data_IF_468486604992
#
_entry.id   IF_468486604992
#
_cell.length_a   1.000
_cell.length_b   1.000
_cell.length_c   1.000
_cell.angle_alpha   90.00
_cell.angle_beta   90.00
_cell.angle_gamma   90.00
#
_symmetry.space_group_name_H-M   'P 1'
#
loop_
_entity.id
_entity.type
_entity.pdbx_description
1 polymer ?
#
# COMPACT_ATOMS: atom_id res chain seq x y z
N UNK A 1 30.69 17.37 -87.97
CA UNK A 1 30.55 18.46 -87.20
C UNK A 1 30.09 17.89 -85.98
N UNK A 2 30.92 17.68 -85.18
CA UNK A 2 30.18 16.86 -83.98
C UNK A 2 30.07 17.70 -82.56
N UNK A 3 29.04 17.54 -81.87
CA UNK A 3 28.52 18.74 -81.19
C UNK A 3 29.08 17.73 -79.20
N UNK A 4 29.86 17.76 -79.00
CA UNK A 4 30.05 16.65 -77.74
C UNK A 4 29.09 17.72 -76.59
N UNK A 5 28.29 17.30 -75.90
CA UNK A 5 27.34 17.60 -74.68
C UNK A 5 28.23 17.11 -73.44
N UNK A 6 28.68 17.69 -72.72
CA UNK A 6 29.57 17.81 -71.10
C UNK A 6 28.29 17.61 -70.61
N UNK A 7 27.67 16.37 -69.89
CA UNK A 7 26.73 16.53 -68.43
C UNK A 7 27.91 16.73 -67.25
N UNK A 8 27.63 17.89 -66.47
CA UNK A 8 28.36 17.90 -65.00
C UNK A 8 27.30 17.62 -64.29
N UNK A 9 27.80 16.58 -63.73
CA UNK A 9 26.82 15.79 -62.35
C UNK A 9 27.46 16.54 -60.81
N UNK A 10 26.08 17.35 -60.31
CA UNK A 10 26.36 17.91 -59.28
C UNK A 10 25.72 16.83 -58.00
N UNK A 11 27.13 16.45 -57.00
CA UNK A 11 26.43 15.76 -56.04
C UNK A 11 26.34 16.56 -54.66
N UNK A 12 25.35 16.61 -54.51
CA UNK A 12 24.36 17.15 -53.59
C UNK A 12 25.25 16.16 -52.35
N UNK A 13 25.99 16.52 -51.61
CA UNK A 13 26.38 16.18 -49.81
C UNK A 13 25.09 16.32 -49.18
N UNK A 14 23.78 15.69 -48.45
CA UNK A 14 23.01 15.96 -47.34
C UNK A 14 23.88 15.52 -46.67
N UNK A 15 24.23 16.39 -45.35
CA UNK A 15 24.87 16.31 -43.73
C UNK A 15 23.33 16.09 -43.13
N UNK A 16 23.62 14.46 -42.54
CA UNK A 16 22.53 14.33 -41.61
C UNK A 16 23.01 14.47 -40.56
N UNK A 17 22.62 15.29 -39.62
CA UNK A 17 22.81 16.04 -38.09
C UNK A 17 21.80 14.68 -37.40
N UNK A 18 22.62 13.81 -36.76
CA UNK A 18 22.20 13.20 -35.86
C UNK A 18 21.84 14.06 -34.31
N UNK A 19 20.35 14.36 -34.26
CA UNK A 19 20.17 15.00 -33.40
C UNK A 19 20.21 13.99 -31.81
N UNK A 20 21.25 14.13 -30.87
CA UNK A 20 21.52 13.07 -29.82
C UNK A 20 20.46 13.76 -29.00
N UNK A 21 19.39 12.84 -28.48
CA UNK A 21 18.45 13.48 -27.59
C UNK A 21 19.21 12.76 -25.75
N UNK A 22 19.85 13.66 -25.43
CA UNK A 22 20.16 13.40 -23.72
C UNK A 22 18.75 13.35 -23.55
N UNK A 23 18.53 11.92 -22.95
CA UNK A 23 17.73 11.54 -22.07
C UNK A 23 18.14 12.75 -20.23
N UNK A 24 16.76 13.14 -20.44
CA UNK A 24 17.24 13.57 -18.92
C UNK A 24 16.90 13.16 -18.03
N UNK A 25 17.56 13.35 -16.72
CA UNK A 25 18.17 12.45 -16.05
C UNK A 25 16.31 12.85 -14.99
N UNK A 26 15.67 11.82 -14.62
CA UNK A 26 14.05 12.21 -14.06
C UNK A 26 14.71 13.29 -12.50
N UNK A 27 13.97 14.48 -12.62
CA UNK A 27 13.65 15.20 -11.31
C UNK A 27 14.48 14.53 -10.38
N UNK A 28 14.58 14.87 -9.55
CA UNK A 28 15.22 14.18 -8.16
C UNK A 28 14.44 14.94 -7.16
N UNK A 29 13.44 13.80 -6.47
CA UNK A 29 13.12 13.52 -5.86
C UNK A 29 13.06 14.68 -4.38
N UNK A 30 12.39 15.70 -3.84
CA UNK A 30 12.60 16.75 -3.02
C UNK A 30 12.52 16.29 -1.87
N UNK A 31 13.97 15.60 -1.25
CA UNK A 31 14.00 14.43 0.03
C UNK A 31 14.07 15.51 1.46
N UNK A 32 14.58 16.39 1.07
CA UNK A 32 14.94 18.02 1.88
C UNK A 32 13.79 17.98 2.58
N UNK A 33 12.36 18.30 1.66
CA UNK A 33 11.39 18.72 2.36
C UNK A 33 10.35 17.53 3.39
N UNK A 34 11.36 16.36 3.41
CA UNK A 34 10.78 15.65 4.46
C UNK A 34 11.41 15.71 6.07
N UNK A 35 10.46 15.94 7.06
CA UNK A 35 10.95 16.21 8.38
C UNK A 35 10.57 14.94 9.21
N UNK A 36 11.68 14.56 9.71
CA UNK A 36 12.15 13.41 10.42
C UNK A 36 12.83 13.82 11.82
N UNK A 37 11.66 12.90 13.14
CA UNK A 37 12.42 12.88 14.57
C UNK A 37 14.14 12.94 14.33
N UNK A 38 14.98 13.47 15.52
CA UNK A 38 16.31 13.40 15.22
C UNK A 38 16.86 12.35 15.15
N UNK A 39 18.02 12.12 14.80
CA UNK A 39 18.78 10.72 14.00
C UNK A 39 18.37 10.01 13.31
N UNK A 40 17.09 10.56 12.49
CA UNK A 40 16.19 9.97 11.78
C UNK A 40 16.82 10.49 10.19
N UNK A 41 17.08 9.52 8.97
CA UNK A 41 17.34 10.25 7.71
C UNK A 41 16.56 9.70 6.77
N UNK A 42 15.99 10.18 5.47
CA UNK A 42 15.29 9.88 4.70
C UNK A 42 16.23 9.46 2.92
N UNK A 43 16.04 7.94 2.59
CA UNK A 43 16.60 8.27 1.22
C UNK A 43 15.77 7.38 0.03
N UNK A 44 16.24 7.65 -1.27
CA UNK A 44 15.73 7.01 -2.15
C UNK A 44 16.54 5.44 -2.13
N UNK A 45 15.22 4.50 -2.10
CA UNK A 45 15.79 2.94 -2.21
C UNK A 45 15.25 2.54 -3.53
N UNK A 46 14.45 2.88 -3.79
CA UNK A 46 14.14 2.81 -5.48
C UNK A 46 13.28 3.81 -6.24
N UNK A 47 13.48 4.01 -7.32
CA UNK A 47 12.67 4.94 -8.12
C UNK A 47 12.24 4.15 -9.69
N UNK A 48 11.42 4.48 -10.33
CA UNK A 48 10.84 3.91 -11.71
C UNK A 48 9.76 3.00 -11.44
N UNK A 49 9.38 2.94 -10.24
CA UNK A 49 8.20 2.21 -9.48
C UNK A 49 6.62 2.57 -9.71
N UNK A 50 6.23 2.83 -10.77
CA UNK A 50 4.75 3.88 -10.81
C UNK A 50 3.94 3.22 -10.09
N UNK A 51 2.94 3.92 -9.44
CA UNK A 51 2.00 3.56 -8.64
C UNK A 51 1.99 2.66 -7.57
N UNK A 52 3.34 2.29 -6.66
CA UNK A 52 3.66 1.75 -6.27
C UNK A 52 2.76 1.07 -4.60
N UNK A 53 2.11 0.45 -4.40
CA UNK A 53 1.48 0.15 -3.29
C UNK A 53 1.74 -0.63 -2.16
N UNK A 54 1.32 -1.89 -1.81
CA UNK A 54 1.69 -2.78 -0.95
C UNK A 54 2.78 -3.76 -1.80
N UNK A 55 3.66 -3.93 -0.28
CA UNK A 55 4.95 -3.85 -0.49
C UNK A 55 4.95 -5.18 0.02
N UNK A 56 6.12 -6.40 -0.25
CA UNK A 56 6.29 -7.93 0.59
C UNK A 56 7.66 -7.80 0.25
N UNK A 57 8.73 -8.59 1.57
CA UNK A 57 9.68 -8.89 0.97
C UNK A 57 9.76 -10.75 0.56
N UNK A 58 10.80 -11.31 0.29
CA UNK A 58 10.45 -12.36 -0.41
C UNK A 58 11.75 -12.82 0.39
N UNK A 59 12.27 -14.16 0.55
CA UNK A 59 12.67 -15.02 1.21
C UNK A 59 14.26 -14.55 1.07
N UNK A 60 15.04 -13.92 -0.26
CA UNK A 60 16.44 -13.84 -0.76
C UNK A 60 16.33 -12.04 -0.61
N UNK A 61 15.46 -11.56 0.18
CA UNK A 61 15.59 -10.15 -0.14
C UNK A 61 14.68 -9.44 -1.13
N UNK A 62 14.49 -10.14 -2.28
CA UNK A 62 13.41 -9.14 -3.28
C UNK A 62 12.58 -8.79 -2.60
N UNK A 63 12.23 -7.06 -2.83
CA UNK A 63 11.09 -6.82 -2.48
C UNK A 63 10.13 -6.65 -3.70
N UNK A 64 8.88 -7.29 -3.47
CA UNK A 64 7.99 -7.57 -4.40
C UNK A 64 6.90 -6.12 -3.89
N UNK A 65 6.54 -5.79 -4.89
CA UNK A 65 5.79 -4.03 -4.86
C UNK A 65 4.61 -4.18 -6.04
N UNK A 66 3.11 -4.40 -5.56
CA UNK A 66 1.85 -4.31 -6.15
C UNK A 66 1.51 -2.88 -6.59
N UNK A 67 0.87 -2.56 -7.66
CA UNK A 67 0.46 -1.54 -8.00
C UNK A 67 -1.39 -1.03 -8.53
N UNK A 68 -1.41 0.32 -8.46
CA UNK A 68 -2.48 0.78 -8.63
C UNK A 68 -2.77 1.53 -9.92
N UNK A 69 -4.06 1.22 -10.70
CA UNK A 69 -3.73 1.60 -11.53
C UNK A 69 -2.99 1.56 -12.92
N UNK A 70 -1.50 1.29 -12.68
CA UNK A 70 -0.72 1.15 -13.75
C UNK A 70 -0.60 -0.60 -14.68
N UNK A 71 -1.44 -1.55 -13.31
CA UNK A 71 -1.75 -2.85 -13.77
C UNK A 71 -0.62 -3.61 -13.54
N UNK A 72 0.51 -3.27 -13.20
CA UNK A 72 1.95 -3.87 -13.04
C UNK A 72 2.70 -4.53 -11.28
N UNK A 73 3.06 -5.89 -11.73
CA UNK A 73 3.55 -5.89 -10.39
C UNK A 73 5.40 -6.11 -10.79
N UNK A 74 5.94 -5.69 -9.47
CA UNK A 74 7.23 -5.02 -9.56
C UNK A 74 8.16 -6.20 -8.73
N UNK A 75 9.62 -6.13 -8.96
CA UNK A 75 10.87 -7.18 -8.22
C UNK A 75 11.86 -6.29 -8.66
N UNK A 76 12.16 -5.21 -7.24
CA UNK A 76 13.19 -5.02 -6.52
C UNK A 76 14.40 -5.60 -6.24
N UNK A 77 15.50 -5.68 -6.45
CA UNK A 77 16.65 -6.43 -6.00
C UNK A 77 17.72 -5.58 -5.68
N UNK A 78 18.13 -5.62 -4.99
CA UNK A 78 19.50 -5.00 -4.06
C UNK A 78 20.22 -6.02 -4.08
N UNK A 79 22.09 -5.81 -5.20
CA UNK A 79 22.76 -6.78 -5.56
C UNK A 79 23.75 -6.74 -4.41
N UNK A 80 24.26 -5.40 -4.78
CA UNK A 80 25.30 -5.72 -3.81
C UNK A 80 25.69 -4.85 -2.00
N UNK A 81 23.72 -4.70 -2.02
CA UNK A 81 23.52 -4.86 -0.67
C UNK A 81 24.00 -3.28 -0.06
N UNK A 82 23.88 -2.39 -0.82
CA UNK A 82 24.06 -1.16 -0.50
C UNK A 82 22.92 -0.06 0.01
N UNK A 83 22.03 -0.71 -0.03
CA UNK A 83 20.60 -0.85 0.48
C UNK A 83 20.07 0.36 -0.56
N UNK A 84 20.28 0.32 -1.60
CA UNK A 84 19.50 0.66 -2.53
C UNK A 84 19.34 -0.59 -3.72
N UNK A 85 17.95 -0.43 -4.23
CA UNK A 85 17.88 -1.33 -5.72
C UNK A 85 18.49 -0.82 -7.01
N UNK A 86 19.00 -2.02 -7.40
CA UNK A 86 20.30 -1.75 -8.24
C UNK A 86 18.81 -2.14 -9.71
N UNK A 87 18.12 -3.18 -9.30
CA UNK A 87 17.34 -3.97 -10.27
C UNK A 87 16.37 -3.57 -10.20
N UNK A 88 15.16 -3.52 -11.47
CA UNK A 88 13.85 -3.42 -11.23
C UNK A 88 13.35 -4.06 -11.93
N UNK A 89 12.67 -5.34 -11.79
CA UNK A 89 11.76 -6.42 -13.06
C UNK A 89 10.42 -6.21 -12.79
N UNK A 90 9.74 -6.20 -13.85
CA UNK A 90 8.41 -6.54 -14.52
C UNK A 90 7.73 -7.82 -14.11
N UNK A 91 7.01 -8.26 -13.00
CA UNK A 91 6.91 -9.79 -12.81
C UNK A 91 5.59 -10.42 -13.50
N UNK A 92 4.78 -9.03 -13.38
CA UNK A 92 3.20 -8.95 -14.80
C UNK A 92 3.19 -7.91 -14.65
N UNK A 93 2.22 -8.10 -15.56
CA UNK A 93 1.67 -6.91 -16.58
C UNK A 93 0.26 -6.92 -16.81
N UNK A 94 -0.38 -5.84 -17.44
CA UNK A 94 -2.03 -6.06 -18.04
C UNK A 94 -2.93 -6.66 -16.81
N UNK A 95 -2.75 -7.13 -15.73
CA UNK A 95 -2.99 -7.08 -14.19
C UNK A 95 -4.64 -5.71 -13.89
N UNK A 96 -5.99 -6.29 -13.05
CA UNK A 96 -6.56 -5.10 -12.90
C UNK A 96 -6.53 -5.05 -11.22
N UNK A 97 -5.87 -3.70 -11.13
CA UNK A 97 -5.52 -3.11 -9.93
C UNK A 97 -4.50 -4.56 -8.74
N UNK A 98 -3.54 -4.73 -9.20
CA UNK A 98 -2.87 -5.49 -8.69
C UNK A 98 -2.17 -4.92 -7.37
N UNK A 99 -2.86 -4.34 -6.78
CA UNK A 99 -2.22 -3.70 -5.81
C UNK A 99 -1.79 -4.50 -4.42
N UNK A 100 -2.51 -5.88 -4.18
CA UNK A 100 -1.67 -6.74 -3.05
C UNK A 100 -1.12 -7.19 -3.15
N UNK A 101 -0.07 -8.05 -2.43
CA UNK A 101 1.28 -8.96 -2.73
C UNK A 101 1.69 -9.57 -1.06
N UNK A 102 1.64 -10.62 -1.73
CA UNK A 102 2.01 -11.68 -0.22
C UNK A 102 3.04 -12.31 -0.70
N UNK A 103 4.32 -12.69 0.26
CA UNK A 103 5.02 -13.91 -0.19
C UNK A 103 4.98 -15.10 1.05
N UNK A 104 4.85 -16.26 0.77
CA UNK A 104 5.46 -17.33 1.12
C UNK A 104 5.79 -18.94 0.75
N UNK A 105 6.40 -19.48 1.27
CA UNK A 105 7.38 -20.77 1.27
C UNK A 105 7.67 -20.37 -0.67
N UNK A 106 8.65 -19.32 -0.74
CA UNK A 106 8.99 -19.44 -2.05
C UNK A 106 7.89 -18.55 -3.43
N UNK A 107 6.81 -18.22 -3.03
CA UNK A 107 6.07 -18.44 -4.24
C UNK A 107 5.30 -16.56 -3.56
N UNK A 108 4.93 -15.88 -4.92
CA UNK A 108 4.42 -14.51 -4.41
C UNK A 108 3.15 -14.89 -4.92
N UNK A 109 2.03 -14.10 -4.05
CA UNK A 109 0.36 -13.95 -4.44
C UNK A 109 0.49 -12.67 -4.74
N UNK A 110 -0.39 -12.38 -5.64
CA UNK A 110 -0.75 -11.13 -5.98
C UNK A 110 -2.50 -11.19 -5.94
N UNK A 111 -2.41 -10.08 -5.44
CA UNK A 111 -4.18 -9.86 -5.95
C UNK A 111 -4.82 -9.04 -6.58
N UNK A 112 -5.57 -9.24 -7.51
CA UNK A 112 -6.27 -7.77 -8.64
C UNK A 112 -7.47 -8.10 -7.61
N UNK A 113 -8.44 -6.97 -8.15
CA UNK A 113 -9.68 -6.70 -7.74
C UNK A 113 -10.66 -7.91 -7.57
N UNK A 114 -10.60 -9.14 -8.65
CA UNK A 114 -11.53 -10.26 -8.71
C UNK A 114 -10.68 -11.47 -8.29
N UNK A 115 -9.62 -11.46 -8.53
CA UNK A 115 -8.80 -12.86 -7.87
C UNK A 115 -7.16 -12.40 -7.55
N UNK A 116 -7.14 -14.30 -6.96
CA UNK A 116 -5.51 -13.67 -6.54
C UNK A 116 -4.75 -15.23 -7.30
N UNK A 117 -3.75 -14.82 -7.85
CA UNK A 117 -3.05 -15.42 -8.52
C UNK A 117 -1.72 -15.91 -7.52
N UNK A 118 -0.90 -16.44 -8.26
CA UNK A 118 0.49 -17.24 -7.20
C UNK A 118 1.50 -17.50 -8.62
N UNK A 119 2.70 -17.49 -7.92
CA UNK A 119 3.61 -17.41 -9.07
C UNK A 119 4.89 -18.10 -7.95
N UNK A 120 4.96 -19.49 -8.75
CA UNK A 120 5.52 -20.48 -7.53
C UNK A 120 7.57 -20.41 -8.34
N UNK A 121 8.42 -20.66 -6.98
CA UNK A 121 9.71 -20.16 -7.11
C UNK A 121 10.19 -18.66 -7.68
N UNK A 122 9.29 -17.71 -7.04
CA UNK A 122 9.46 -16.37 -8.06
C UNK A 122 11.00 -15.82 -8.05
N UNK A 123 11.72 -15.92 -6.75
CA UNK A 123 12.99 -15.30 -7.23
C UNK A 123 14.12 -16.26 -7.49
N UNK A 124 13.78 -17.38 -8.05
CA UNK A 124 14.67 -17.85 -9.32
C UNK A 124 14.31 -17.55 -10.53
N UNK A 125 13.22 -16.59 -10.82
CA UNK A 125 12.61 -16.63 -12.25
C UNK A 125 12.42 -14.79 -12.64
N UNK A 126 12.73 -14.18 -11.90
CA UNK A 126 12.48 -12.85 -11.82
C UNK A 126 12.39 -12.10 -13.34
N UNK A 127 13.41 -12.58 -13.99
CA UNK A 127 13.74 -12.35 -15.96
C UNK A 127 12.47 -13.07 -16.33
N UNK A 128 11.91 -14.19 -16.34
CA UNK A 128 11.04 -14.32 -17.12
C UNK A 128 10.25 -15.62 -15.85
N UNK A 129 9.39 -14.62 -15.15
CA UNK A 129 8.27 -15.36 -14.24
C UNK A 129 7.60 -16.59 -14.74
N UNK A 130 7.42 -17.40 -14.04
CA UNK A 130 6.49 -18.49 -14.27
C UNK A 130 4.70 -18.17 -14.32
N UNK A 131 4.14 -19.05 -15.66
CA UNK A 131 2.94 -19.11 -14.95
C UNK A 131 2.09 -18.79 -14.34
N UNK A 132 1.28 -17.82 -13.58
CA UNK A 132 0.59 -17.60 -12.38
C UNK A 132 -0.32 -19.19 -12.54
N UNK A 133 -0.47 -19.29 -10.98
CA UNK A 133 -1.75 -20.10 -10.32
C UNK A 133 -2.56 -19.57 -10.17
N UNK A 134 -3.83 -19.87 -10.85
CA UNK A 134 -5.53 -18.52 -9.88
C UNK A 134 -5.52 -19.55 -8.60
N UNK A 135 -5.19 -19.08 -7.69
CA UNK A 135 -5.79 -19.54 -6.20
C UNK A 135 -7.21 -19.12 -5.81
N UNK A 136 -7.32 -18.03 -6.20
CA UNK A 136 -8.94 -17.59 -5.68
C UNK A 136 -9.38 -16.89 -7.07
N UNK A 137 -10.27 -17.12 -7.63
CA UNK A 137 -11.02 -16.36 -8.91
C UNK A 137 -12.39 -15.53 -8.77
N UNK A 138 -13.13 -15.53 -7.94
CA UNK A 138 -14.24 -15.58 -7.44
C UNK A 138 -14.85 -14.21 -6.40
N UNK A 139 -13.85 -13.46 -6.10
CA UNK A 139 -14.12 -12.39 -5.34
C UNK A 139 -15.04 -11.60 -6.21
N UNK A 140 -15.49 -10.68 -5.03
CA UNK A 140 -16.03 -9.39 -5.87
C UNK A 140 -15.69 -8.60 -6.76
N UNK A 141 -16.08 -7.90 -7.89
CA UNK A 141 -15.67 -7.27 -9.10
C UNK A 141 -15.54 -5.77 -9.78
N UNK A 142 -16.47 -5.17 -8.51
CA UNK A 142 -16.88 -4.13 -8.01
C UNK A 142 -15.48 -3.31 -7.86
N UNK A 143 -15.01 -2.31 -8.64
CA UNK A 143 -14.24 -1.37 -8.69
C UNK A 143 -13.89 -0.52 -7.38
N UNK A 144 -15.59 -0.19 -7.17
CA UNK A 144 -14.84 0.90 -5.66
C UNK A 144 -14.62 0.34 -4.75
N UNK A 145 -13.60 0.43 -3.54
CA UNK A 145 -12.98 -0.04 -2.54
C UNK A 145 -12.47 -1.54 -3.04
N UNK A 146 -12.54 -1.52 -4.74
CA UNK A 146 -11.77 -3.19 -4.76
C UNK A 146 -10.50 -3.61 -4.57
N UNK A 147 -9.79 -2.75 -4.71
CA UNK A 147 -8.24 -3.06 -4.60
C UNK A 147 -8.27 -3.88 -3.01
N UNK A 148 -7.36 -4.80 -3.56
CA UNK A 148 -6.94 -6.13 -2.31
C UNK A 148 -5.43 -5.56 -1.71
N UNK A 149 -5.16 -5.55 -0.19
CA UNK A 149 -4.22 -5.99 0.43
C UNK A 149 -4.39 -7.04 0.78
N UNK A 150 -3.38 -7.64 0.90
CA UNK A 150 -3.24 -9.05 1.42
C UNK A 150 -1.94 -9.59 2.05
N UNK A 151 -2.37 -10.50 2.96
CA UNK A 151 -1.03 -10.86 3.87
C UNK A 151 -1.40 -12.15 4.42
N UNK A 152 -0.49 -13.26 4.84
CA UNK A 152 -0.42 -14.08 5.51
C UNK A 152 -0.47 -14.12 7.03
N UNK A 153 -1.32 -14.57 7.82
CA UNK A 153 -1.07 -14.76 9.15
C UNK A 153 -0.19 -15.65 10.24
N UNK A 154 -0.19 -15.49 11.36
CA UNK A 154 0.83 -16.47 12.20
C UNK A 154 0.03 -17.36 12.22
N UNK A 155 -1.63 -17.91 12.20
CA UNK A 155 -1.79 -19.12 11.68
C UNK A 155 -1.45 -19.64 10.48
N UNK A 156 -0.79 -18.60 9.11
CA UNK A 156 -0.73 -19.33 8.05
C UNK A 156 -1.92 -19.58 7.20
N UNK A 157 -2.83 -18.93 7.58
CA UNK A 157 -4.27 -18.34 6.65
C UNK A 157 -3.65 -17.27 5.57
N UNK A 158 -4.06 -17.19 4.40
CA UNK A 158 -4.06 -15.70 3.70
C UNK A 158 -5.32 -14.73 3.97
N UNK A 159 -5.18 -13.63 4.30
CA UNK A 159 -5.97 -12.50 4.80
C UNK A 159 -6.40 -11.81 3.82
N UNK A 160 -7.39 -11.32 3.29
CA UNK A 160 -7.77 -10.32 2.57
C UNK A 160 -8.99 -9.38 2.45
N UNK A 161 -9.02 -8.26 2.52
CA UNK A 161 -10.23 -7.24 2.55
C UNK A 161 -11.13 -7.20 1.85
N UNK A 162 -12.45 -7.05 1.49
CA UNK A 162 -13.53 -6.92 0.59
C UNK A 162 -14.01 -5.45 1.36
N UNK A 163 -13.23 -4.76 0.43
CA UNK A 163 -14.10 -3.04 1.16
C UNK A 163 -15.55 -2.85 0.35
N UNK A 164 -16.51 -2.26 0.82
CA UNK A 164 -18.23 -1.95 0.58
C UNK A 164 -17.98 -1.61 -0.63
N UNK A 165 -18.92 -1.53 -2.03
CA UNK A 165 -18.73 -1.05 -3.14
C UNK A 165 -19.16 0.11 -3.34
N UNK A 166 -19.49 0.98 -2.15
CA UNK A 166 -19.91 2.32 -2.18
C UNK A 166 -19.80 3.13 -1.38
N UNK A 167 -19.85 4.20 -1.34
CA UNK A 167 -19.55 5.86 -0.23
C UNK A 167 -19.98 4.70 0.87
N UNK A 168 -21.19 4.61 0.98
CA UNK A 168 -21.92 3.78 2.16
C UNK A 168 -23.58 2.82 1.93
N UNK A 169 -23.83 1.84 2.26
CA UNK A 169 -24.86 1.05 1.53
C UNK A 169 -24.22 -0.24 2.43
N UNK A 170 -25.53 -1.12 2.80
CA UNK A 170 -25.79 -2.74 2.72
C UNK A 170 -26.04 -3.43 1.51
N UNK A 171 -25.46 -4.20 1.50
CA UNK A 171 -25.15 -5.87 0.42
C UNK A 171 -25.67 -6.59 0.65
N UNK A 172 -26.95 -6.94 1.25
CA UNK A 172 -27.07 -8.77 2.04
C UNK A 172 -26.81 -9.28 1.04
N UNK A 173 -26.73 -8.95 -0.47
CA UNK A 173 -27.23 -10.49 -1.41
C UNK A 173 -25.37 -10.86 -1.79
N UNK A 174 -24.32 -10.11 -0.90
CA UNK A 174 -23.63 -11.09 -1.24
C UNK A 174 -22.94 -10.26 0.32
N UNK A 175 -22.42 -11.02 1.10
CA UNK A 175 -22.30 -10.69 2.47
C UNK A 175 -20.50 -10.79 2.85
N UNK A 176 -19.72 -11.01 1.55
CA UNK A 176 -18.23 -10.87 1.50
C UNK A 176 -18.06 -9.27 1.40
N UNK A 177 -18.65 -8.19 1.08
CA UNK A 177 -18.52 -7.10 0.90
C UNK A 177 -18.20 -6.30 2.83
N UNK A 178 -17.50 -5.72 2.57
CA UNK A 178 -17.35 -4.74 4.02
C UNK A 178 -17.04 -5.67 5.13
N UNK A 179 -15.82 -6.70 4.33
CA UNK A 179 -15.69 -7.70 5.42
C UNK A 179 -13.79 -7.72 5.06
N UNK A 180 -13.02 -8.28 5.87
CA UNK A 180 -11.99 -9.24 5.67
C UNK A 180 -11.88 -10.64 5.69
N UNK A 181 -12.00 -11.39 4.89
CA UNK A 181 -11.87 -12.56 4.52
C UNK A 181 -10.66 -13.31 5.12
N UNK A 182 -10.83 -14.61 5.24
CA UNK A 182 -9.29 -15.66 5.22
C UNK A 182 -9.66 -16.60 4.91
N UNK A 183 -8.57 -17.30 3.68
CA UNK A 183 -8.82 -18.33 3.73
C UNK A 183 -7.38 -19.01 3.53
N UNK A 184 -7.21 -20.54 2.80
CA UNK A 184 -5.83 -21.19 3.19
C UNK A 184 -5.16 -20.62 1.84
N UNK A 185 -3.94 -21.69 1.65
CA UNK A 185 -2.66 -20.52 0.86
C UNK A 185 -3.54 -21.51 -0.61
N UNK A 186 -4.03 -21.99 -0.49
CA UNK A 186 -4.46 -22.51 -2.31
C UNK A 186 -6.19 -21.88 -2.34
N UNK A 187 -6.48 -20.90 -1.58
CA UNK A 187 -8.12 -20.21 -1.68
C UNK A 187 -9.53 -20.62 -0.88
N UNK A 188 -9.16 -22.13 -0.96
CA UNK A 188 -9.88 -22.81 -0.22
C UNK A 188 -10.80 -23.05 1.17
N UNK A 189 -11.60 -23.24 1.67
CA UNK A 189 -11.96 -22.67 3.57
C UNK A 189 -12.31 -21.00 3.64
N UNK A 190 -12.28 -20.08 2.88
CA UNK A 190 -12.85 -19.06 2.67
C UNK A 190 -13.65 -18.69 3.68
N UNK A 191 -13.67 -17.98 4.40
CA UNK A 191 -14.82 -17.36 5.77
C UNK A 191 -14.35 -15.81 5.95
N UNK A 192 -15.57 -15.53 6.33
CA UNK A 192 -15.52 -14.07 7.05
C UNK A 192 -14.79 -13.97 8.67
N UNK A 193 -13.42 -13.45 8.73
CA UNK A 193 -13.20 -13.22 9.41
C UNK A 193 -13.22 -11.89 10.51
N UNK A 194 -14.20 -10.91 9.69
CA UNK A 194 -14.22 -9.53 10.51
C UNK A 194 -15.00 -8.94 9.23
N UNK A 195 -16.46 -8.58 10.05
CA UNK A 195 -17.23 -7.01 9.22
C UNK A 195 -17.40 -6.02 9.73
N UNK A 196 -17.99 -5.23 9.05
CA UNK A 196 -18.90 -3.94 9.43
C UNK A 196 -17.08 -2.80 9.03
N UNK A 197 -15.93 -3.51 8.24
CA UNK A 197 -15.36 -2.83 7.81
C UNK A 197 -15.25 -1.91 6.11
N UNK A 198 -15.35 -0.92 6.39
CA UNK A 198 -15.45 -0.06 5.20
C UNK A 198 -14.59 -0.34 3.56
N UNK A 199 -13.37 0.30 4.16
CA UNK A 199 -12.19 0.01 3.20
C UNK A 199 -10.70 0.02 3.89
N UNK A 200 -10.59 -1.45 4.00
CA UNK A 200 -9.24 -1.23 4.98
C UNK A 200 -8.27 -1.95 3.73
N UNK A 201 -7.17 -0.86 3.63
CA UNK A 201 -6.11 -0.95 3.02
C UNK A 201 -4.58 -1.56 3.72
N UNK A 202 -4.78 -1.73 4.65
CA UNK A 202 -3.35 -2.28 5.59
C UNK A 202 -3.69 -2.84 6.28
N UNK A 203 -3.03 -3.98 7.21
CA UNK A 203 -3.40 -4.83 8.40
C UNK A 203 -1.65 -5.34 8.56
N UNK A 204 -1.51 -5.25 9.87
CA UNK A 204 -0.59 -6.21 10.40
C UNK A 204 -1.16 -7.01 12.03
N UNK A 205 -0.44 -7.84 12.50
CA UNK A 205 -0.79 -8.99 13.10
C UNK A 205 0.28 -7.95 14.28
N UNK A 206 -0.18 -7.91 15.99
CA UNK A 206 0.91 -7.69 16.79
C UNK A 206 1.60 -8.63 17.11
N UNK A 207 2.92 -8.15 17.00
CA UNK A 207 4.26 -9.00 17.40
C UNK A 207 3.98 -9.81 18.66
N UNK A 208 3.19 -9.52 19.63
CA UNK A 208 3.15 -10.60 21.32
C UNK A 208 1.80 -10.90 21.35
N UNK A 209 0.78 -10.65 20.86
CA UNK A 209 -0.74 -10.74 21.32
C UNK A 209 -0.92 -11.78 19.91
N UNK A 210 -0.40 -11.45 18.86
CA UNK A 210 -0.87 -12.26 17.27
C UNK A 210 -2.23 -11.71 16.95
N UNK A 211 -3.03 -10.92 17.59
CA UNK A 211 -3.91 -10.12 17.05
C UNK A 211 -3.93 -9.34 15.91
N UNK A 212 -4.77 -9.71 14.83
CA UNK A 212 -4.79 -8.63 13.67
C UNK A 212 -5.21 -7.07 14.13
N UNK A 213 -4.18 -5.99 13.75
CA UNK A 213 -4.74 -4.56 13.45
C UNK A 213 -5.09 -4.33 11.95
N UNK A 214 -5.49 -3.07 11.76
CA UNK A 214 -6.28 -2.66 10.36
C UNK A 214 -6.30 -1.53 10.57
N UNK A 215 -6.13 -0.67 9.32
CA UNK A 215 -6.56 0.12 9.10
C UNK A 215 -8.22 0.40 8.60
N UNK A 216 -8.97 0.92 8.64
CA UNK A 216 -10.30 1.41 7.89
C UNK A 216 -10.44 2.85 7.24
N UNK A 217 -11.16 3.28 6.53
CA UNK A 217 -11.42 4.54 6.05
C UNK A 217 -12.76 4.89 6.19
N UNK A 218 -12.63 6.05 6.77
CA UNK A 218 -14.48 6.68 6.60
C UNK A 218 -15.27 7.23 5.88
N UNK A 219 -16.64 6.96 5.92
CA UNK A 219 -16.58 7.43 4.73
C UNK A 219 -16.75 9.08 4.39
N UNK A 220 -17.37 8.90 3.24
CA UNK A 220 -17.08 10.18 2.43
C UNK A 220 -18.35 11.21 2.35
N UNK A 221 -18.16 12.25 2.11
CA UNK A 221 -18.95 13.29 2.44
C UNK A 221 -20.05 13.89 3.22
N UNK A 222 -19.26 14.00 4.84
CA UNK A 222 -20.08 14.08 5.71
C UNK A 222 -19.53 15.48 6.74
N UNK A 223 -18.63 16.65 5.22
CA UNK A 223 -17.61 17.96 6.14
C UNK A 223 -16.28 17.01 5.95
N UNK A 224 -15.55 18.06 6.52
CA UNK A 224 -13.78 18.01 6.55
C UNK A 224 -13.58 16.98 7.75
N UNK A 225 -14.39 17.65 8.92
CA UNK A 225 -13.91 16.73 10.29
C UNK A 225 -14.37 15.53 10.43
N UNK A 226 -15.49 14.95 9.83
CA UNK A 226 -15.99 13.93 10.44
C UNK A 226 -16.05 12.74 9.21
N UNK A 227 -15.77 11.77 9.69
CA UNK A 227 -15.72 10.91 10.41
C UNK A 227 -14.23 10.54 10.16
N UNK A 228 -13.79 10.57 11.54
CA UNK A 228 -12.51 10.00 11.99
C UNK A 228 -11.86 8.52 10.56
N UNK A 229 -10.44 8.24 10.02
CA UNK A 229 -10.27 7.21 10.01
C UNK A 229 -9.86 6.06 11.01
N UNK A 230 -9.47 4.80 11.03
CA UNK A 230 -9.40 4.28 12.58
C UNK A 230 -9.00 3.49 12.03
N UNK A 231 -7.64 3.04 13.38
CA UNK A 231 -7.02 1.65 13.67
C UNK A 231 -7.69 1.18 14.64
N UNK A 232 -8.05 0.09 14.59
CA UNK A 232 -8.43 -1.21 14.72
C UNK A 232 -8.04 -2.84 14.89
N UNK A 233 -8.57 -3.06 16.02
CA UNK A 233 -7.77 -4.65 16.46
C UNK A 233 -8.74 -5.46 16.88
N UNK A 234 -8.30 -6.51 16.03
CA UNK A 234 -9.96 -7.95 16.34
C UNK A 234 -9.25 -8.72 17.31
N UNK A 235 -10.12 -8.51 18.43
CA UNK A 235 -9.84 -9.78 19.98
C UNK A 235 -10.26 -10.88 19.43
N UNK A 236 -11.18 -10.68 18.90
CA UNK A 236 -12.09 -11.82 18.47
C UNK A 236 -12.80 -12.22 17.21
N UNK A 237 -11.78 -13.19 16.59
CA UNK A 237 -13.03 -13.36 15.11
C UNK A 237 -14.70 -13.84 14.81
N UNK A 238 -14.98 -12.64 14.22
CA UNK A 238 -16.57 -12.47 13.65
C UNK A 238 -16.97 -11.25 14.51
N UNK A 239 -16.12 -10.64 15.27
CA UNK A 239 -16.06 -9.04 15.29
C UNK A 239 -17.01 -8.51 14.62
N UNK A 240 -17.54 -7.16 14.66
CA UNK A 240 -18.16 -5.71 13.67
C UNK A 240 -17.70 -4.43 14.32
N UNK A 241 -16.96 -3.89 13.15
CA UNK A 241 -16.89 -2.68 13.33
C UNK A 241 -17.35 -1.69 12.96
N UNK A 242 -18.50 -1.81 12.59
CA UNK A 242 -20.05 -0.74 12.43
C UNK A 242 -19.61 -0.26 11.35
N UNK A 243 -19.24 0.09 10.10
CA UNK A 243 -20.07 0.17 9.02
C UNK A 243 -20.94 -0.66 8.37
N UNK A 244 -21.88 -0.18 8.16
CA UNK A 244 -22.57 1.17 7.45
C UNK A 244 -23.37 1.71 8.72
N UNK A 245 -23.28 1.25 9.74
CA UNK A 245 -24.53 1.83 11.01
C UNK A 245 -23.42 3.26 12.16
N UNK A 246 -22.32 2.41 12.38
CA UNK A 246 -21.40 3.38 13.00
C UNK A 246 -19.88 4.14 12.26
N UNK A 247 -19.51 5.05 12.52
CA UNK A 247 -18.25 5.56 12.07
C UNK A 247 -17.35 6.10 13.85
N UNK A 248 -16.16 5.59 14.11
CA UNK A 248 -15.32 5.96 14.84
C UNK A 248 -15.65 5.97 16.01
N UNK A 249 -16.58 4.61 16.30
CA UNK A 249 -17.33 3.52 17.53
C UNK A 249 -18.08 4.96 18.25
N UNK A 250 -18.80 6.06 17.49
CA UNK A 250 -19.63 6.85 18.22
C UNK A 250 -20.48 7.91 17.49
N UNK A 251 -20.18 7.31 16.09
CA UNK A 251 -20.87 8.75 15.21
C UNK A 251 -21.71 7.60 14.60
N UNK A 252 -23.40 7.11 14.52
CA UNK A 252 -24.36 7.06 13.99
C UNK A 252 -24.35 7.56 12.68
N UNK A 253 -24.53 6.91 11.67
CA UNK A 253 -24.57 7.21 10.32
C UNK A 253 -26.00 7.64 9.82
N UNK A 254 -25.83 8.92 9.49
CA UNK A 254 -27.08 9.83 8.69
C UNK A 254 -28.30 9.11 7.77
N UNK A 255 -28.05 7.78 7.20
CA UNK A 255 -28.75 6.73 6.52
C UNK A 255 -29.04 5.91 7.22
N UNK A 256 -28.38 5.39 7.80
CA UNK A 256 -28.37 3.51 8.18
C UNK A 256 -28.18 3.57 9.92
N UNK A 257 -27.62 4.20 10.62
CA UNK A 257 -27.19 4.67 11.83
C UNK A 257 -28.51 4.17 13.02
N UNK A 258 -29.90 4.51 12.65
CA UNK A 258 -30.90 4.02 13.31
C UNK A 258 -31.25 3.04 13.56
N UNK A 259 -30.61 2.11 12.24
CA UNK A 259 -30.83 0.21 12.53
C UNK A 259 -29.67 -0.27 14.07
N UNK A 260 -28.99 0.82 14.34
CA UNK A 260 -28.01 0.29 14.95
C UNK A 260 -27.36 1.15 16.15
N UNK A 261 -27.67 0.83 17.40
CA UNK A 261 -26.45 1.65 18.04
C UNK A 261 -24.97 1.43 17.76
N UNK A 262 -24.16 2.33 18.33
CA UNK A 262 -22.38 2.43 18.30
C UNK A 262 -22.12 1.47 19.01
N UNK A 263 -22.69 1.44 20.47
CA UNK A 263 -22.21 0.61 21.36
C UNK A 263 -22.53 -1.12 20.90
N UNK A 264 -23.11 -1.91 20.03
CA UNK A 264 -23.28 -2.94 19.28
C UNK A 264 -21.36 -3.31 18.28
N UNK A 265 -20.85 -2.66 18.63
CA UNK A 265 -20.11 -2.65 17.45
C UNK A 265 -18.60 -2.68 18.06
N UNK A 266 -17.22 -2.93 17.72
CA UNK A 266 -15.85 -2.68 18.33
C UNK A 266 -15.69 -1.73 17.90
N UNK A 267 -15.19 -0.66 19.25
CA UNK A 267 -14.76 0.62 18.77
C UNK A 267 -13.16 0.87 18.11
N UNK A 268 -12.48 1.50 17.32
CA UNK A 268 -11.39 1.77 17.16
C UNK A 268 -10.60 1.80 18.42
N UNK A 269 -9.53 1.14 18.16
CA UNK A 269 -8.33 1.55 19.08
C UNK A 269 -7.77 3.02 18.93
N UNK A 270 -7.75 3.72 18.27
CA UNK A 270 -7.27 4.73 17.85
C UNK A 270 -7.93 5.19 16.31
N UNK A 271 -8.77 6.79 17.15
CA UNK A 271 -9.18 7.58 16.23
C UNK A 271 -8.33 7.97 15.14
N UNK A 272 -8.03 8.03 13.68
CA UNK A 272 -6.97 8.72 13.17
C UNK A 272 -8.18 9.84 12.54
N UNK A 273 -6.59 11.08 11.77
CA UNK A 273 -7.39 12.55 11.05
C UNK A 273 -8.40 11.98 10.25
N UNK A 274 -9.77 12.73 10.18
CA UNK A 274 -11.01 12.55 9.57
C UNK A 274 -10.11 12.91 7.81
N UNK A 275 -10.70 11.60 6.82
CA UNK A 275 -10.06 11.37 5.85
C UNK A 275 -8.89 11.54 5.21
N UNK A 276 -7.84 11.16 6.29
CA UNK A 276 -6.09 10.81 6.17
C UNK A 276 -6.17 9.81 5.34
N UNK A 277 -6.82 9.05 4.85
CA UNK A 277 -6.64 7.79 4.02
C UNK A 277 -6.03 6.53 4.56
N UNK A 278 -6.43 6.60 5.99
CA UNK A 278 -4.84 5.51 6.21
C UNK A 278 -4.84 4.53 5.42
N UNK A 279 -4.13 3.58 4.63
CA UNK A 279 -3.34 2.70 4.37
C UNK A 279 -2.59 1.57 4.84
N UNK A 280 -1.67 1.13 4.40
CA UNK A 280 -0.60 0.29 4.95
C UNK A 280 -0.21 0.68 6.06
N UNK A 281 0.01 -0.16 7.16
CA UNK A 281 0.02 0.17 8.40
C UNK A 281 1.41 -1.96 8.92
N UNK A 282 1.93 -1.61 9.93
CA UNK A 282 3.31 -2.11 10.36
C UNK A 282 3.70 -2.32 11.62
N UNK A 283 3.76 -3.21 12.48
CA UNK A 283 3.78 -3.22 13.77
C UNK A 283 5.67 -2.86 13.50
N UNK A 284 6.54 -2.38 13.76
CA UNK A 284 8.06 -2.09 14.05
C UNK A 284 8.66 -3.00 15.21
N UNK A 285 9.32 -4.14 14.25
CA UNK A 285 9.49 -5.57 14.86
C UNK A 285 11.15 -4.92 14.81
N UNK A 286 11.70 -4.14 13.91
CA UNK A 286 13.29 -4.10 13.65
C UNK A 286 13.79 -3.52 14.71
N UNK A 287 15.28 -3.71 14.80
CA UNK A 287 16.03 -3.45 15.97
C UNK A 287 17.14 -2.27 15.91
N UNK A 288 16.83 -1.39 14.50
CA UNK A 288 17.92 -0.40 14.28
C UNK A 288 16.74 1.10 14.49
N UNK A 289 16.03 1.28 14.83
CA UNK A 289 15.04 2.47 15.51
C UNK A 289 15.32 2.17 17.24
N UNK A 290 15.46 3.68 17.92
CA UNK A 290 15.17 3.45 19.30
C UNK A 290 14.20 2.66 19.78
N UNK A 291 14.34 1.95 21.06
CA UNK A 291 13.54 1.16 21.70
C UNK A 291 12.16 1.85 21.56
N UNK A 292 11.91 3.17 22.10
CA UNK A 292 10.31 3.54 22.02
C UNK A 292 9.97 3.31 20.85
N UNK A 293 9.90 2.58 19.53
CA UNK A 293 9.62 2.76 18.77
C UNK A 293 8.65 1.34 17.99
N UNK A 294 9.89 0.15 19.08
CA UNK A 294 9.82 -1.42 18.96
C UNK A 294 8.27 -1.68 19.50
N UNK A 295 7.59 -2.48 18.62
CA UNK A 295 6.12 -3.00 18.51
C UNK A 295 4.98 -1.64 18.46
N UNK A 296 5.54 -0.54 18.01
CA UNK A 296 4.59 0.55 17.92
C UNK A 296 3.82 0.93 16.13
N UNK A 297 2.99 1.02 15.86
CA UNK A 297 2.26 0.76 14.65
C UNK A 297 2.57 2.07 14.16
N UNK A 298 3.41 2.05 12.81
CA UNK A 298 3.59 2.71 11.83
C UNK A 298 2.61 2.64 10.65
N UNK A 299 1.69 4.01 10.09
CA UNK A 299 0.74 3.91 9.05
C UNK A 299 0.94 4.91 7.63
N UNK A 300 0.80 4.18 6.68
CA UNK A 300 1.29 5.50 5.27
C UNK A 300 -0.63 6.00 5.63
N UNK A 301 -0.37 7.50 5.75
CA UNK A 301 -1.50 8.27 5.28
C UNK A 301 -1.50 8.98 3.49
N UNK A 302 -2.01 8.28 3.16
CA UNK A 302 -2.02 8.95 1.78
C UNK A 302 -2.91 9.84 1.69
N UNK A 303 -3.32 10.47 2.43
CA UNK A 303 -3.67 12.33 1.85
C UNK A 303 -5.34 12.33 1.67
N UNK A 304 -5.66 12.81 2.03
CA UNK A 304 -7.36 13.16 1.73
C UNK A 304 -7.76 13.97 0.29
N UNK A 305 -8.45 13.66 -0.54
CA UNK A 305 -9.78 14.48 -1.44
C UNK A 305 -10.72 14.65 -1.16
N UNK A 306 -11.28 14.46 -0.28
CA UNK A 306 -12.75 15.17 -0.10
C UNK A 306 -12.97 16.32 1.08
N UNK A 307 -11.50 17.07 0.86
CA UNK A 307 -11.81 17.67 2.35
C UNK A 307 -11.14 19.32 1.67
N UNK A 308 -11.64 20.43 2.11
CA UNK A 308 -11.34 21.63 1.65
C UNK A 308 -9.86 22.17 1.78
N UNK A 309 -9.12 21.91 3.40
CA UNK A 309 -7.74 21.75 3.04
C UNK A 309 -7.61 20.04 3.45
N UNK A 310 -6.05 20.13 2.74
CA UNK A 310 -5.29 18.72 2.79
C UNK A 310 -5.11 18.57 3.36
N UNK A 311 -5.11 17.20 4.40
CA UNK A 311 -4.03 16.61 5.27
C UNK A 311 -4.05 14.83 5.18
N UNK A 312 -3.03 14.49 6.39
CA UNK A 312 -2.42 13.06 5.84
C UNK A 312 -1.25 13.54 4.68
N UNK A 313 -0.84 12.68 3.92
CA UNK A 313 0.40 12.70 2.98
C UNK A 313 1.68 12.47 3.70
N UNK A 314 1.29 11.55 4.95
CA UNK A 314 2.57 11.24 5.84
C UNK A 314 3.27 9.80 6.27
N UNK A 315 3.25 9.74 7.14
CA UNK A 315 3.66 8.46 7.65
C UNK A 315 3.57 8.85 9.23
N UNK A 316 2.62 8.16 9.87
CA UNK A 316 2.28 8.37 11.71
C UNK A 316 2.59 7.14 12.31
N UNK A 317 3.04 7.45 13.68
CA UNK A 317 2.92 6.72 14.51
C UNK A 317 2.12 6.54 15.57
N UNK A 318 1.42 5.43 15.57
CA UNK A 318 0.58 5.01 16.97
C UNK A 318 1.69 4.58 18.31
N UNK A 319 1.68 4.92 18.69
CA UNK A 319 2.29 4.19 20.60
C UNK A 319 1.01 3.78 20.99
N UNK A 320 1.53 2.63 21.29
CA UNK A 320 0.78 1.85 22.20
C UNK A 320 1.40 1.30 23.99
N UNK A 321 0.49 1.31 24.78
CA UNK A 321 0.84 0.92 26.70
C UNK A 321 0.87 -0.98 26.11
N UNK A 322 1.54 -1.58 27.45
CA UNK A 322 1.82 -2.88 27.60
C UNK A 322 0.48 -3.71 27.11
N UNK A 323 -0.62 -3.14 27.02
CA UNK A 323 -1.96 -3.72 26.54
C UNK A 323 -2.84 -3.75 25.35
N UNK A 324 -1.79 -2.68 24.74
CA UNK A 324 -2.12 -2.35 23.22
C UNK A 324 -3.35 -1.08 23.87
N UNK A 325 -3.07 -0.11 24.28
CA UNK A 325 -3.97 0.66 24.43
C UNK A 325 -3.03 1.58 23.69
N UNK A 326 -3.65 2.81 22.76
CA UNK A 326 -2.93 3.95 22.39
C UNK A 326 -2.96 4.59 23.18
N UNK A 327 -1.49 5.21 23.70
CA UNK A 327 -1.30 6.26 23.89
C UNK A 327 -1.04 7.81 23.65
N UNK A 328 -0.16 7.84 21.86
CA UNK A 328 0.00 8.74 21.32
C UNK A 328 -0.41 8.73 19.99
N UNK A 329 -0.17 9.20 19.05
CA UNK A 329 -1.11 9.35 17.53
C UNK A 329 -0.33 10.63 17.22
N UNK A 330 0.97 10.40 16.39
CA UNK A 330 1.86 11.46 15.94
C UNK A 330 2.44 11.50 14.28
N UNK A 331 2.47 12.29 13.62
CA UNK A 331 3.59 12.63 12.55
C UNK A 331 4.96 11.89 13.03
N UNK A 332 5.25 10.73 11.73
CA UNK A 332 7.18 10.44 12.53
C UNK A 332 7.52 11.14 10.78
N UNK A 333 6.94 10.93 9.71
CA UNK A 333 7.79 11.00 8.71
C UNK A 333 6.59 12.37 7.77
N UNK A 334 6.90 13.44 7.23
CA UNK A 334 5.88 14.03 7.12
C UNK A 334 6.64 15.53 5.91
N UNK A 335 5.87 16.23 5.03
CA UNK A 335 6.53 16.86 3.96
C UNK A 335 6.19 16.51 2.43
N UNK A 336 6.04 15.49 2.31
CA UNK A 336 4.74 15.27 0.74
C UNK A 336 4.39 15.66 0.77
N UNK A 337 3.22 16.88 1.61
CA UNK A 337 2.00 17.87 1.25
C UNK A 337 3.16 19.15 1.63
N UNK A 338 3.09 20.09 0.66
CA UNK A 338 3.39 21.58 0.81
C UNK A 338 2.56 22.80 0.24
N UNK A 339 1.97 23.31 1.19
CA UNK A 339 0.65 24.00 1.27
C UNK A 339 -0.05 23.06 1.62
N UNK A 340 -1.22 22.91 0.15
CA UNK A 340 -2.10 21.90 -1.14
C UNK A 340 -1.79 21.56 -1.94
N UNK A 341 -0.38 21.33 -2.02
CA UNK A 341 0.34 20.92 -3.10
C UNK A 341 0.81 19.19 -2.74
N UNK A 342 0.92 18.30 -2.96
CA UNK A 342 1.30 17.04 -2.68
C UNK A 342 2.08 16.82 -4.07
N UNK A 343 3.31 16.57 -3.65
CA UNK A 343 4.87 15.82 -4.78
C UNK A 343 4.75 14.16 -4.37
N UNK A 344 4.05 13.84 -3.54
CA UNK A 344 4.27 12.41 -3.16
C UNK A 344 3.02 12.04 -1.98
N UNK A 345 2.61 10.72 -2.25
CA UNK A 345 1.65 9.79 -1.47
C UNK A 345 2.28 9.09 -0.94
N UNK A 346 2.35 8.85 0.58
CA UNK A 346 3.00 7.65 1.00
C UNK A 346 1.63 6.03 0.88
N UNK A 347 1.63 4.96 0.41
CA UNK A 347 1.16 4.33 0.56
C UNK A 347 0.62 3.04 1.28
N UNK A 348 2.29 2.17 1.41
CA UNK A 348 2.77 0.81 2.09
C UNK A 348 4.04 1.42 3.42
N UNK A 349 4.14 0.75 4.01
CA UNK A 349 5.09 0.16 5.18
C UNK A 349 5.72 -0.60 5.41
N UNK A 350 6.83 -1.29 5.33
CA UNK A 350 7.29 -2.43 5.69
C UNK A 350 8.61 -2.26 6.38
N UNK A 351 9.23 -2.97 7.29
CA UNK A 351 10.03 -3.26 8.03
C UNK A 351 11.19 -3.67 7.36
N UNK A 352 12.17 -3.11 7.31
CA UNK A 352 13.68 -4.15 6.11
C UNK A 352 13.89 -5.00 7.04
N UNK A 353 15.38 -6.17 6.08
CA UNK A 353 15.84 -6.76 7.36
C UNK A 353 16.88 -6.19 8.04
N UNK A 354 17.61 -5.15 7.60
CA UNK A 354 18.69 -4.54 8.37
C UNK A 354 17.49 -3.78 9.83
N UNK A 355 15.95 -3.68 9.81
CA UNK A 355 15.24 -2.40 10.66
C UNK A 355 14.91 -1.34 10.23
N UNK A 356 15.35 -0.81 9.07
CA UNK A 356 15.34 0.08 8.52
C UNK A 356 13.21 -0.13 7.76
N UNK A 357 12.73 1.55 7.93
CA UNK A 357 11.71 1.24 6.99
C UNK A 357 11.26 1.45 5.62
N UNK A 358 11.13 1.32 4.84
CA UNK A 358 10.31 1.56 4.09
C UNK A 358 9.23 1.98 3.54
N UNK A 359 9.06 2.63 2.66
CA UNK A 359 7.78 3.43 2.38
C UNK A 359 7.41 3.64 0.92
N UNK A 360 6.51 3.33 0.37
CA UNK A 360 5.93 3.27 -0.96
C UNK A 360 5.53 4.29 -1.50
N UNK A 361 5.14 4.94 -2.17
CA UNK A 361 4.52 6.07 -2.94
C UNK A 361 4.23 6.10 -4.41
N UNK A 362 2.73 5.98 -4.43
CA UNK A 362 2.16 5.86 -5.66
C UNK A 362 2.29 6.56 -6.65
N UNK A 363 2.07 8.20 -6.16
CA UNK A 363 2.05 9.63 -6.98
C UNK A 363 3.81 9.78 -7.62
N UNK A 364 4.92 9.16 -6.88
CA UNK A 364 6.11 9.69 -6.64
C UNK A 364 6.87 8.83 -7.50
N UNK A 365 6.16 7.43 -7.22
CA UNK A 365 6.55 6.23 -8.29
C UNK A 365 7.96 5.81 -7.18
N UNK A 366 7.91 5.88 -6.31
CA UNK A 366 9.44 5.37 -5.16
C UNK A 366 9.22 4.54 -4.51
N UNK A 367 10.31 4.32 -3.73
CA UNK A 367 10.19 3.77 -2.26
C UNK A 367 11.34 4.40 -1.96
N UNK A 368 10.65 5.05 -0.70
CA UNK A 368 11.84 5.59 0.64
C UNK A 368 12.20 4.31 1.29
N UNK A 369 13.24 4.96 1.70
CA UNK A 369 14.01 4.17 3.10
C UNK A 369 14.58 4.93 4.25
N UNK A 370 13.71 4.65 5.02
CA UNK A 370 14.13 5.52 6.43
C UNK A 370 14.83 4.69 7.74
N UNK A 371 16.17 5.62 7.61
CA UNK A 371 16.79 4.52 9.08
C UNK A 371 17.10 5.33 9.84
N UNK A 372 17.99 5.23 11.22
CA UNK A 372 18.11 5.79 11.59
C UNK A 372 19.86 5.55 12.67
N UNK A 373 20.60 6.47 12.82
CA UNK A 373 22.17 6.73 12.82
C UNK A 373 21.94 6.70 14.10
N UNK A 374 22.67 5.64 15.09
CA UNK A 374 22.94 6.15 16.48
C UNK A 374 24.25 7.06 16.67
#
# INVERSE_FOLDING_TARGET
>A
MLLRMYKVLLATMTAAVAAVWTAQAPPSLPLERITLPPGFSIAIYASGVPHAREMVMGAKGTLFVGSRDFNKVYALVDRDHDQKADQVYTIAEGLKDPSGVAFRDGSLYVAEISRITRYDNIEASLEKPPVPVVVKGDLPTESHHGQKFIRFGPDGLLYVPVGGPCNVCERPEDPRFATILRMKPDGTGAEIFASGVRNSVGFDWHPTTHEMWFTDNGRDLLGDDVPPDELNRVAQAGSHFGYPYCHGGTMEDPEFGAKHKCSEFVPPVQRLGPHVAALGMRFYTGTQFPPAYRNQAFIAEHGSWNRSGKIGYRVTVVTLDANGKATGYEPFAQGWLQGQQAWGRPADVIVAPDGALLVSDDTAGAIYRISFRR
#
